data_IF_064187565423
#
_entry.id   IF_064187565423
#
_cell.length_a   1.000
_cell.length_b   1.000
_cell.length_c   1.000
_cell.angle_alpha   90.00
_cell.angle_beta   90.00
_cell.angle_gamma   90.00
#
_symmetry.space_group_name_H-M   'P 1'
#
loop_
_entity.id
_entity.type
_entity.pdbx_description
1 polymer ?
#
# COMPACT_ATOMS: atom_id res chain seq x y z
N UNK A 1 21.02 -1.69 -4.86
CA UNK A 1 20.05 -1.05 -5.50
C UNK A 1 19.43 0.36 -4.67
N UNK A 2 20.13 1.70 -5.37
CA UNK A 2 19.03 2.58 -4.32
C UNK A 2 17.81 2.47 -5.32
N UNK A 3 16.63 2.20 -4.14
CA UNK A 3 15.39 3.04 -4.48
C UNK A 3 15.74 4.47 -4.20
N UNK A 4 15.87 5.32 -5.40
CA UNK A 4 15.98 6.45 -5.82
C UNK A 4 14.60 6.92 -5.84
N UNK A 5 13.81 8.05 -5.01
CA UNK A 5 12.65 7.71 -4.73
C UNK A 5 12.46 8.64 -6.31
N UNK A 6 11.48 7.77 -7.19
CA UNK A 6 11.24 8.12 -8.32
C UNK A 6 10.04 9.01 -8.15
N UNK A 7 9.59 10.04 -9.22
CA UNK A 7 8.61 11.13 -8.96
C UNK A 7 7.46 9.77 -10.15
N UNK A 8 6.29 10.35 -9.66
CA UNK A 8 4.75 9.49 -10.02
C UNK A 8 4.37 10.77 -10.36
N UNK A 9 3.94 10.54 -11.67
CA UNK A 9 2.16 11.27 -12.42
C UNK A 9 0.83 10.57 -11.50
N UNK A 10 0.07 11.91 -10.62
CA UNK A 10 -0.67 10.89 -10.16
C UNK A 10 -1.66 11.40 -10.88
N UNK A 11 -2.64 10.42 -11.56
CA UNK A 11 -3.95 10.21 -11.76
C UNK A 11 -5.50 10.70 -11.45
N UNK A 12 -6.18 11.48 -11.38
CA UNK A 12 -7.04 12.08 -10.66
C UNK A 12 -8.41 10.48 -10.87
N UNK A 13 -9.38 10.70 -10.15
CA UNK A 13 -10.43 9.55 -9.77
C UNK A 13 -11.11 9.04 -11.16
N UNK A 14 -11.11 10.45 -12.22
CA UNK A 14 -11.52 10.29 -13.84
C UNK A 14 -10.36 9.98 -14.80
N UNK A 15 -8.92 9.27 -14.50
CA UNK A 15 -8.20 8.93 -15.14
C UNK A 15 -7.53 10.30 -15.84
N UNK A 16 -7.46 11.51 -15.29
CA UNK A 16 -6.74 12.38 -16.30
C UNK A 16 -5.60 12.64 -15.42
N UNK A 17 -4.46 12.80 -15.58
CA UNK A 17 -3.15 13.03 -15.09
C UNK A 17 -3.23 14.50 -14.49
N UNK A 18 -2.92 14.38 -13.77
CA UNK A 18 -3.19 15.91 -12.40
C UNK A 18 -2.18 16.69 -12.97
N UNK A 19 -0.91 16.52 -13.70
CA UNK A 19 0.14 17.12 -13.45
C UNK A 19 1.45 17.27 -12.57
N UNK A 20 1.13 16.79 -11.02
CA UNK A 20 1.29 16.95 -10.06
C UNK A 20 2.38 15.74 -10.13
N UNK A 21 3.69 16.11 -9.93
CA UNK A 21 4.88 14.98 -9.92
C UNK A 21 5.39 15.14 -8.00
N UNK A 22 4.59 13.42 -7.71
CA UNK A 22 4.93 13.11 -6.25
C UNK A 22 5.85 11.91 -6.49
N UNK A 23 6.80 12.42 -5.48
CA UNK A 23 7.65 10.75 -5.08
C UNK A 23 6.82 9.49 -5.25
N UNK A 24 7.14 8.59 -5.37
CA UNK A 24 6.83 7.34 -5.10
C UNK A 24 6.40 7.20 -3.48
N UNK A 25 7.32 7.54 -3.00
CA UNK A 25 6.90 7.24 -1.27
C UNK A 25 5.97 8.04 -0.60
N UNK A 26 5.74 9.07 -1.34
CA UNK A 26 4.46 10.39 -1.02
C UNK A 26 3.43 9.67 -1.26
N UNK A 27 3.53 9.27 -2.82
CA UNK A 27 2.45 8.62 -2.97
C UNK A 27 1.64 7.44 -2.45
N UNK A 28 2.98 6.50 -1.94
CA UNK A 28 2.13 5.42 -1.15
C UNK A 28 1.88 5.76 0.18
N UNK A 29 2.67 6.79 1.27
CA UNK A 29 2.34 7.21 2.37
C UNK A 29 0.37 7.72 2.38
N UNK A 30 0.27 8.51 1.01
CA UNK A 30 -0.78 9.70 1.20
C UNK A 30 -2.27 8.29 0.91
N UNK A 31 -1.97 7.07 0.36
CA UNK A 31 -2.93 6.52 -0.06
C UNK A 31 -3.38 5.47 1.25
N UNK A 32 -2.08 5.29 1.61
CA UNK A 32 -2.23 4.52 2.99
C UNK A 32 -2.91 5.19 4.00
N UNK A 33 -2.45 6.68 3.82
CA UNK A 33 -3.27 7.39 5.32
C UNK A 33 -5.10 7.46 4.63
N UNK A 34 -4.87 7.52 3.49
CA UNK A 34 -6.81 7.93 3.11
C UNK A 34 -7.69 6.57 3.52
N UNK A 35 -7.08 5.66 3.39
CA UNK A 35 -7.52 4.22 3.61
C UNK A 35 -7.74 3.44 5.03
N UNK A 36 -6.72 4.70 5.71
CA UNK A 36 -6.54 4.26 7.76
C UNK A 36 -5.76 2.85 7.18
N UNK A 37 -5.14 2.61 6.51
CA UNK A 37 -4.47 0.96 5.98
C UNK A 37 -2.93 0.95 7.12
N UNK A 38 -3.37 -0.13 7.87
CA UNK A 38 -2.51 -0.32 8.72
C UNK A 38 -1.82 -1.98 9.13
N UNK A 39 -0.54 -1.95 8.58
CA UNK A 39 -0.14 -2.86 8.34
C UNK A 39 -0.19 -4.43 9.81
N UNK A 40 -0.56 -5.37 9.51
CA UNK A 40 -0.73 -6.37 10.57
C UNK A 40 0.11 -7.04 11.19
N UNK A 41 1.20 -7.05 10.47
CA UNK A 41 2.60 -7.63 10.98
C UNK A 41 3.72 -6.49 11.74
N UNK A 42 3.72 -6.76 12.62
CA UNK A 42 3.96 -5.84 13.72
C UNK A 42 5.72 -5.28 13.70
N UNK A 43 6.72 -6.01 13.35
CA UNK A 43 7.43 -5.03 12.68
C UNK A 43 7.52 -4.02 11.26
N UNK A 44 6.34 -4.64 10.47
CA UNK A 44 6.49 -3.63 9.18
C UNK A 44 5.22 -2.37 9.50
N UNK A 45 4.52 -2.61 10.67
CA UNK A 45 3.96 -1.68 11.27
C UNK A 45 4.60 -0.63 11.79
N UNK A 46 5.73 -1.26 12.81
CA UNK A 46 7.03 -0.25 13.47
C UNK A 46 7.21 0.45 12.75
N UNK A 47 8.47 0.00 11.26
CA UNK A 47 8.32 0.92 10.24
C UNK A 47 7.75 2.04 9.76
N UNK A 48 6.36 1.57 9.56
CA UNK A 48 5.77 2.35 8.65
C UNK A 48 5.17 3.56 9.88
N UNK A 49 5.02 3.32 10.82
CA UNK A 49 4.78 4.03 11.73
C UNK A 49 6.05 5.21 12.36
N UNK A 50 7.45 4.65 11.94
CA UNK A 50 8.53 5.25 12.36
C UNK A 50 8.53 6.42 10.99
N UNK A 51 8.52 6.03 9.55
CA UNK A 51 8.14 6.79 8.47
C UNK A 51 7.31 8.00 8.68
N UNK A 52 6.06 7.75 8.99
CA UNK A 52 4.97 8.38 9.14
C UNK A 52 5.22 9.64 10.25
N UNK A 53 6.04 9.36 11.48
CA UNK A 53 6.53 10.24 12.47
C UNK A 53 7.61 11.17 11.50
N UNK A 54 8.26 10.65 10.81
CA UNK A 54 9.43 11.22 10.36
C UNK A 54 8.85 12.27 9.22
N UNK A 55 7.37 11.97 8.46
CA UNK A 55 7.20 12.33 7.19
C UNK A 55 6.45 13.77 7.79
N UNK A 56 5.66 13.70 9.09
CA UNK A 56 5.04 14.68 9.99
C UNK A 56 5.65 15.84 10.22
N UNK A 57 7.17 15.16 10.83
CA UNK A 57 8.18 16.49 11.61
C UNK A 57 8.93 16.84 10.28
N UNK A 58 9.65 16.49 9.38
CA UNK A 58 10.26 16.87 8.05
C UNK A 58 9.76 17.00 7.11
N UNK A 59 8.77 16.51 6.42
CA UNK A 59 7.95 17.09 5.64
C UNK A 59 8.39 16.48 4.42
N UNK A 60 9.48 15.34 4.56
CA UNK A 60 10.38 14.68 3.57
C UNK A 60 10.24 13.22 3.67
N UNK A 61 10.68 12.68 2.61
CA UNK A 61 11.27 10.76 3.08
C UNK A 61 12.32 11.08 3.65
N UNK A 62 12.74 10.09 4.41
CA UNK A 62 13.82 10.03 5.10
C UNK A 62 15.21 8.95 4.13
N UNK A 63 15.94 9.30 3.81
CA UNK A 63 17.10 8.52 3.55
C UNK A 63 17.41 7.11 3.97
N UNK A 64 17.59 6.21 2.99
CA UNK A 64 17.81 4.66 3.40
C UNK A 64 18.61 4.24 4.44
N UNK A 65 19.29 5.32 4.77
CA UNK A 65 20.58 5.52 6.08
C UNK A 65 19.71 5.60 7.11
N UNK A 66 19.33 6.21 7.52
CA UNK A 66 17.91 6.71 8.54
C UNK A 66 17.60 5.20 8.91
N UNK A 67 16.74 4.35 8.61
CA UNK A 67 15.95 3.29 8.71
C UNK A 67 17.49 1.73 9.22
N UNK A 68 18.34 2.12 8.24
CA UNK A 68 19.35 1.19 8.59
C UNK A 68 19.99 1.27 9.78
N UNK A 69 20.39 2.58 9.76
CA UNK A 69 21.24 2.79 10.94
C UNK A 69 19.97 3.27 12.14
N UNK A 70 18.69 2.70 12.42
CA UNK A 70 17.99 3.26 13.35
C UNK A 70 18.55 2.79 14.57
N UNK A 71 18.29 3.37 15.74
CA UNK A 71 18.70 2.93 17.03
C UNK A 71 18.01 1.60 17.56
N UNK A 72 16.68 1.58 16.79
CA UNK A 72 15.90 0.11 17.59
C UNK A 72 16.35 -0.79 16.33
N UNK A 73 17.26 -2.03 16.88
CA UNK A 73 17.49 -2.97 16.14
C UNK A 73 16.94 -3.63 15.60
N UNK A 74 15.40 -3.84 15.37
CA UNK A 74 14.49 -4.35 15.16
C UNK A 74 14.07 -3.94 13.99
N UNK A 75 14.24 -2.78 13.66
CA UNK A 75 14.14 -1.33 12.60
C UNK A 75 15.06 -1.76 11.74
N UNK A 76 16.47 -1.80 12.22
CA UNK A 76 17.76 -1.47 11.43
C UNK A 76 17.79 -3.05 10.79
N UNK A 77 17.68 -4.28 11.31
CA UNK A 77 17.77 -5.43 11.19
C UNK A 77 16.81 -5.65 9.86
N UNK A 78 15.85 -5.74 10.39
CA UNK A 78 14.38 -6.06 9.37
C UNK A 78 14.51 -4.76 7.73
N UNK A 79 14.84 -3.56 8.02
CA UNK A 79 15.10 -3.09 6.49
C UNK A 79 16.55 -3.45 5.64
N UNK A 80 17.61 -3.74 6.86
CA UNK A 80 18.65 -4.01 6.25
C UNK A 80 18.59 -5.59 5.24
N UNK A 81 17.25 -6.55 5.94
CA UNK A 81 17.15 -7.52 5.12
C UNK A 81 16.58 -7.46 3.68
N UNK A 82 15.34 -6.47 4.12
CA UNK A 82 14.57 -6.22 2.81
C UNK A 82 15.16 -5.44 1.80
N UNK A 83 16.48 -4.57 1.79
CA UNK A 83 17.35 -3.96 0.78
C UNK A 83 18.50 -4.83 0.73
N UNK A 84 18.26 -5.71 1.19
CA UNK A 84 19.48 -7.27 0.81
C UNK A 84 18.66 -7.79 -0.80
N UNK A 85 18.80 -7.87 -1.62
CA UNK A 85 18.83 -8.52 -2.62
C UNK A 85 19.06 -9.84 -2.77
N UNK A 86 18.16 -10.43 -2.89
CA UNK A 86 18.28 -11.90 -2.41
C UNK A 86 18.60 -12.38 -4.20
N UNK A 87 17.85 -11.89 -4.69
CA UNK A 87 18.20 -13.00 -6.28
C UNK A 87 18.35 -11.73 -7.30
N UNK A 88 19.56 -12.20 -8.10
CA UNK A 88 20.38 -11.36 -9.39
C UNK A 88 19.18 -11.59 -10.72
N UNK A 89 18.59 -10.85 -10.81
CA UNK A 89 18.61 -11.93 -12.74
C UNK A 89 19.53 -11.56 -13.56
N UNK A 90 19.59 -12.91 -14.06
CA UNK A 90 20.18 -13.59 -14.88
C UNK A 90 20.09 -12.45 -16.27
N UNK A 91 21.23 -12.25 -16.95
CA UNK A 91 21.13 -11.36 -17.89
C UNK A 91 21.24 -12.38 -19.32
N UNK A 92 20.26 -12.07 -19.65
CA UNK A 92 19.35 -12.53 -20.95
C UNK A 92 19.65 -11.55 -22.15
N UNK A 93 20.03 -10.62 -22.00
CA UNK A 93 20.43 -9.30 -22.86
C UNK A 93 21.17 -10.32 -24.20
N UNK A 94 21.98 -11.43 -23.84
CA UNK A 94 22.80 -12.03 -24.25
C UNK A 94 22.19 -12.92 -25.32
N UNK A 95 21.29 -13.04 -25.22
CA UNK A 95 19.57 -13.92 -26.35
C UNK A 95 19.00 -13.20 -26.56
N UNK A 96 19.51 -12.15 -27.07
CA UNK A 96 18.74 -10.63 -27.40
C UNK A 96 16.76 -10.70 -26.97
N UNK A 97 16.81 -11.52 -25.37
CA UNK A 97 15.81 -11.04 -24.86
C UNK A 97 15.73 -9.95 -23.48
N UNK A 98 14.93 -9.15 -24.03
CA UNK A 98 14.99 -7.98 -23.27
C UNK A 98 13.59 -8.56 -21.99
N UNK A 99 14.26 -8.34 -20.93
CA UNK A 99 14.02 -8.60 -19.56
C UNK A 99 13.66 -7.26 -18.76
N UNK A 100 12.18 -6.59 -18.90
CA UNK A 100 12.46 -5.19 -18.26
C UNK A 100 13.10 -5.45 -16.37
N UNK A 101 13.49 -4.48 -16.11
CA UNK A 101 14.08 -4.35 -14.63
C UNK A 101 12.84 -4.00 -13.89
N UNK A 102 12.50 -3.75 -12.48
CA UNK A 102 11.71 -3.78 -11.57
C UNK A 102 11.72 -2.04 -11.67
N UNK A 103 12.69 -1.72 -11.75
CA UNK A 103 12.68 0.10 -11.81
C UNK A 103 12.27 0.57 -12.98
N UNK A 104 11.83 -0.23 -14.21
CA UNK A 104 11.44 0.34 -15.40
C UNK A 104 9.79 0.07 -14.76
N UNK A 105 9.19 -0.73 -14.00
CA UNK A 105 7.33 -1.18 -14.00
C UNK A 105 6.96 -0.51 -12.43
N UNK A 106 8.28 0.18 -11.84
CA UNK A 106 7.92 0.40 -10.52
C UNK A 106 6.68 1.10 -10.17
N UNK A 107 6.22 2.24 -11.38
CA UNK A 107 4.87 3.17 -10.91
C UNK A 107 4.02 1.87 -11.03
N UNK A 108 3.75 0.58 -12.14
CA UNK A 108 2.35 -0.41 -12.20
C UNK A 108 2.58 -0.85 -11.08
N UNK A 109 3.79 -1.16 -10.95
CA UNK A 109 3.86 -2.37 -9.45
C UNK A 109 3.59 -1.73 -8.12
N UNK A 110 4.26 -0.58 -8.01
CA UNK A 110 3.34 0.20 -6.50
C UNK A 110 1.74 0.37 -6.71
N UNK A 111 1.21 0.67 -8.11
CA UNK A 111 -0.20 1.13 -8.00
C UNK A 111 -0.57 -0.22 -7.94
N UNK A 112 -0.31 -1.14 -8.51
CA UNK A 112 -0.96 -2.70 -8.33
C UNK A 112 -0.84 -3.66 -7.00
N UNK A 113 0.15 -2.95 -6.39
CA UNK A 113 0.37 -3.18 -5.00
C UNK A 113 -0.66 -2.74 -3.94
N UNK A 114 -0.64 -0.83 -3.73
CA UNK A 114 -1.76 -0.33 -3.12
C UNK A 114 -2.77 -1.27 -3.29
N UNK A 115 -3.28 -1.40 -4.98
CA UNK A 115 -5.07 -1.66 -5.01
C UNK A 115 -5.01 -3.13 -4.92
N UNK A 116 -4.39 -3.97 -4.73
CA UNK A 116 -4.35 -5.21 -3.93
C UNK A 116 -4.23 -5.37 -2.12
N UNK A 117 -3.77 -4.55 -1.35
CA UNK A 117 -3.57 -3.77 -0.68
C UNK A 117 -5.24 -3.26 0.49
N UNK A 118 -5.69 -2.19 -0.58
CA UNK A 118 -6.85 -1.80 -0.63
C UNK A 118 -8.24 -2.81 -1.01
N UNK A 119 -7.51 -4.07 -0.86
CA UNK A 119 -8.78 -4.60 -1.75
C UNK A 119 -8.68 -6.25 -0.93
N UNK A 120 -7.97 -6.10 0.05
CA UNK A 120 -7.66 -6.95 1.47
C UNK A 120 -8.40 -6.23 2.77
N UNK A 121 -7.89 -4.76 2.95
CA UNK A 121 -8.78 -4.14 3.65
C UNK A 121 -9.67 -4.11 3.91
N UNK A 122 -10.47 -3.75 2.81
CA UNK A 122 -12.03 -3.90 2.69
C UNK A 122 -13.10 -4.63 3.00
N UNK A 123 -11.95 -6.03 2.71
CA UNK A 123 -12.53 -7.39 2.69
C UNK A 123 -12.44 -7.96 4.30
N UNK A 124 -11.52 -7.28 4.83
CA UNK A 124 -11.18 -7.24 6.06
C UNK A 124 -12.54 -6.47 6.85
N UNK A 125 -12.21 -5.23 6.48
CA UNK A 125 -13.52 -4.40 7.09
C UNK A 125 -15.40 -4.95 6.99
N UNK A 126 -15.33 -5.83 5.91
CA UNK A 126 -16.51 -6.57 5.97
C UNK A 126 -16.96 -7.73 6.79
N UNK A 127 -15.83 -8.67 6.73
CA UNK A 127 -15.67 -9.63 7.53
C UNK A 127 -16.23 -9.13 9.06
N UNK A 128 -15.17 -8.35 9.69
CA UNK A 128 -15.10 -7.54 10.52
C UNK A 128 -16.81 -7.33 11.22
N UNK A 129 -17.09 -6.69 10.00
CA UNK A 129 -18.81 -5.87 9.83
C UNK A 129 -19.97 -6.90 9.68
N UNK A 130 -19.58 -7.95 9.43
CA UNK A 130 -20.89 -9.18 9.38
C UNK A 130 -20.55 -9.97 10.52
N UNK A 131 -19.68 -10.33 11.05
CA UNK A 131 -19.05 -10.98 12.42
C UNK A 131 -20.25 -10.05 13.63
N UNK A 132 -19.94 -8.53 13.78
CA UNK A 132 -20.59 -7.94 14.59
C UNK A 132 -22.40 -8.11 13.92
N UNK A 133 -22.66 -8.00 13.27
CA UNK A 133 -24.54 -8.21 12.72
C UNK A 133 -24.81 -9.55 13.11
N UNK A 134 -23.99 -10.39 13.36
CA UNK A 134 -24.32 -11.99 14.35
C UNK A 134 -24.73 -11.63 15.86
N UNK A 135 -24.40 -10.65 16.28
CA UNK A 135 -24.57 -10.33 17.46
C UNK A 135 -25.64 -10.29 17.78
N UNK A 136 -27.04 -10.91 18.49
CA UNK A 136 -27.76 -10.92 19.63
C UNK A 136 -28.39 -9.81 19.99
N UNK A 137 -27.26 -8.64 20.39
CA UNK A 137 -27.21 -7.20 21.25
C UNK A 137 -27.44 -6.17 20.44
N UNK A 138 -27.57 -6.41 18.88
CA UNK A 138 -27.94 -5.16 17.52
C UNK A 138 -29.80 -4.98 18.11
N UNK A 139 -29.48 -3.28 17.73
CA UNK A 139 -30.87 -2.69 17.47
C UNK A 139 -31.22 -2.60 16.40
N UNK A 140 -32.74 -2.69 16.23
CA UNK A 140 -33.08 -2.61 14.57
C UNK A 140 -32.18 -1.79 14.13
N UNK A 141 -31.97 0.00 14.09
CA UNK A 141 -31.50 1.17 13.84
C UNK A 141 -30.28 0.87 13.86
N UNK A 142 -29.16 -0.34 14.44
CA UNK A 142 -27.42 -0.32 14.26
C UNK A 142 -27.79 -1.33 13.25
N UNK A 143 -28.59 -2.18 13.27
CA UNK A 143 -28.40 -3.23 11.92
C UNK A 143 -28.50 -2.44 10.48
N UNK A 144 -29.77 -1.31 10.54
CA UNK A 144 -30.00 -0.80 9.26
C UNK A 144 -29.04 -0.03 9.19
N UNK A 145 -27.73 0.69 9.92
CA UNK A 145 -27.12 1.79 10.11
C UNK A 145 -25.60 0.63 9.16
N UNK A 146 -25.81 -0.33 9.58
CA UNK A 146 -24.69 -1.59 9.71
C UNK A 146 -25.05 -1.71 7.80
N UNK A 147 -26.36 -2.47 7.52
CA UNK A 147 -26.56 -2.84 6.30
C UNK A 147 -26.09 -1.66 5.44
N UNK A 148 -26.49 -0.76 5.34
CA UNK A 148 -25.59 0.71 4.55
C UNK A 148 -24.52 0.81 4.33
N UNK A 149 -23.62 0.98 5.52
CA UNK A 149 -22.26 0.83 5.46
C UNK A 149 -21.70 -0.31 4.97
N UNK A 150 -22.55 -1.85 5.02
CA UNK A 150 -22.09 -3.06 4.59
C UNK A 150 -21.90 -2.76 2.74
N UNK A 151 -23.34 -1.62 2.47
CA UNK A 151 -23.43 -1.73 0.88
C UNK A 151 -22.12 -0.92 0.35
N UNK A 152 -22.08 0.11 0.75
CA UNK A 152 -21.07 1.03 0.54
C UNK A 152 -19.72 0.40 0.33
N UNK A 153 -19.29 -0.50 1.42
CA UNK A 153 -18.08 -1.41 1.19
C UNK A 153 -18.15 -2.42 0.61
N UNK A 154 -19.07 -2.62 0.02
CA UNK A 154 -19.15 -4.39 -1.30
C UNK A 154 -18.94 -3.50 -2.10
N UNK A 155 -19.63 -2.12 -2.72
CA UNK A 155 -19.97 -1.37 -4.09
C UNK A 155 -17.99 -0.70 -4.17
N UNK A 156 -17.63 -0.52 -2.87
CA UNK A 156 -15.85 -0.68 -3.48
C UNK A 156 -15.47 -1.75 -3.32
N UNK A 157 -15.54 -2.59 -2.81
CA UNK A 157 -14.90 -4.03 -2.96
C UNK A 157 -15.20 -4.58 -4.80
N UNK A 158 -16.33 -4.51 -5.24
CA UNK A 158 -16.62 -4.63 -6.20
C UNK A 158 -15.73 -3.44 -7.40
N UNK A 159 -15.65 -2.59 -7.41
CA UNK A 159 -14.69 -1.44 -7.87
C UNK A 159 -13.47 -1.96 -7.94
N UNK A 160 -12.62 -2.14 -6.84
CA UNK A 160 -11.77 -2.67 -6.80
C UNK A 160 -10.98 -3.79 -7.28
N UNK A 161 -11.97 -4.72 -7.34
CA UNK A 161 -11.75 -5.93 -7.64
C UNK A 161 -11.80 -6.10 -8.93
N UNK A 162 -12.59 -5.35 -9.80
CA UNK A 162 -12.41 -4.57 -11.06
C UNK A 162 -11.23 -4.24 -11.67
N UNK A 163 -10.51 -3.32 -11.12
CA UNK A 163 -9.34 -2.58 -11.54
C UNK A 163 -8.28 -3.60 -11.12
N UNK A 164 -8.45 -4.61 -10.55
CA UNK A 164 -7.78 -6.25 -10.48
C UNK A 164 -7.71 -6.87 -11.61
N UNK A 165 -8.70 -6.79 -12.25
CA UNK A 165 -9.14 -7.98 -13.48
C UNK A 165 -9.67 -8.93 -12.79
N UNK A 166 -9.86 -8.87 -12.05
CA UNK A 166 -11.15 -10.01 -11.37
C UNK A 166 -12.29 -9.71 -11.47
N UNK A 167 -13.11 -10.09 -12.85
CA UNK A 167 -14.56 -10.24 -12.64
C UNK A 167 -14.98 -11.14 -12.06
N UNK A 168 -16.00 -10.44 -11.07
CA UNK A 168 -16.89 -11.40 -10.33
C UNK A 168 -18.74 -12.41 -10.91
#
# INVERSE_FOLDING_TARGET
MCIRDRNIEVENEKGESSGAIISTAEYIISELKEYDIQFTHPKYNKIYSELINYFNEHESIPEEKYFVQHHDPEISQTVSQLLSDKHQLSDWTKKDIYVPTETEKLEDLVEEAIIRLKSKVVKLKIEKMLEKMKSPDFTVDERVKHMNDFQKLNTLSIHIDKKLGREC
#
